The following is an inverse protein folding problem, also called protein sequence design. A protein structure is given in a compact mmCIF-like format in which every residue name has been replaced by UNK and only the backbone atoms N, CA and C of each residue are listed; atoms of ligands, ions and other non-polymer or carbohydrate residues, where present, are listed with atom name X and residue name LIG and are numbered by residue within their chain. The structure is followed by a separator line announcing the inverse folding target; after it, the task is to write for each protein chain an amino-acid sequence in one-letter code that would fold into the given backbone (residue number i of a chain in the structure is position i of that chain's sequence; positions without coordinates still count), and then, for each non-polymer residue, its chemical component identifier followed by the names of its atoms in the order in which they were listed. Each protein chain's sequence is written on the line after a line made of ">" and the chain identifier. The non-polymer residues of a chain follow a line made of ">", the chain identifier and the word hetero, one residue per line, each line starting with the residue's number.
data_IF_306085570833
#
_entry.id   IF_306085570833
#
_cell.length_a   1.000
_cell.length_b   1.000
_cell.length_c   1.000
_cell.angle_alpha   90.00
_cell.angle_beta   90.00
_cell.angle_gamma   90.00
#
_symmetry.space_group_name_H-M   'P 1'
#
loop_
_entity.id
_entity.type
_entity.pdbx_description
1 polymer ?
#
# COMPACT_ATOMS: atom_id res chain seq x y z
N UNK A 1 -0.31 15.86 5.22
CA UNK A 1 -1.78 14.19 5.09
C UNK A 1 -0.79 13.02 4.63
N UNK A 2 -0.86 12.36 5.77
CA UNK A 2 -0.51 10.93 5.15
C UNK A 2 -1.19 9.89 4.36
N UNK A 3 -0.96 9.25 3.34
CA UNK A 3 -2.14 8.49 2.51
C UNK A 3 -2.09 7.40 3.47
N UNK A 4 -3.35 6.70 3.57
CA UNK A 4 -3.55 5.39 4.69
C UNK A 4 -5.04 4.59 3.81
N UNK A 5 -4.40 3.05 3.58
CA UNK A 5 -4.72 2.72 2.68
C UNK A 5 -5.70 1.57 3.56
N UNK A 6 -6.90 0.93 3.53
CA UNK A 6 -7.21 -0.23 3.81
C UNK A 6 -6.75 -1.66 2.97
N UNK A 7 -6.36 -2.48 3.83
CA UNK A 7 -6.25 -3.67 3.20
C UNK A 7 -6.76 -4.99 4.21
N UNK A 8 -7.75 -5.78 2.81
CA UNK A 8 -8.07 -6.92 3.23
C UNK A 8 -8.30 -8.30 2.92
N UNK A 9 -7.96 -9.28 3.96
CA UNK A 9 -7.50 -10.38 3.09
C UNK A 9 -8.48 -11.59 3.79
N UNK A 10 -8.58 -13.01 3.53
CA UNK A 10 -8.57 -13.97 4.12
C UNK A 10 -7.61 -14.69 4.88
N UNK A 11 -6.39 -14.66 4.18
CA UNK A 11 -5.02 -15.09 4.78
C UNK A 11 -4.02 -14.16 5.36
N UNK A 12 -4.28 -13.71 6.25
CA UNK A 12 -3.96 -12.53 6.96
C UNK A 12 -2.40 -13.19 7.30
N UNK A 13 -2.07 -13.71 8.17
CA UNK A 13 -0.78 -14.37 7.78
C UNK A 13 0.08 -14.33 6.82
N UNK A 14 -0.01 -15.07 5.78
CA UNK A 14 0.49 -15.13 4.54
C UNK A 14 0.19 -13.69 3.84
N UNK A 15 -0.73 -12.99 3.77
CA UNK A 15 -0.42 -11.83 3.15
C UNK A 15 0.22 -10.88 3.41
N UNK A 16 0.08 -10.78 4.82
CA UNK A 16 1.12 -10.09 5.50
C UNK A 16 2.44 -9.94 5.25
N UNK A 17 3.09 -11.08 5.31
CA UNK A 17 4.58 -11.20 4.75
C UNK A 17 5.02 -10.78 3.29
N UNK A 18 3.87 -11.04 2.55
CA UNK A 18 3.93 -10.49 1.45
C UNK A 18 3.92 -8.79 1.27
N UNK A 19 3.27 -8.26 1.78
CA UNK A 19 2.79 -7.03 1.80
C UNK A 19 3.92 -6.18 2.11
N UNK A 20 4.82 -6.56 3.34
CA UNK A 20 5.72 -6.66 4.04
C UNK A 20 6.86 -6.57 3.03
N UNK A 21 7.19 -7.31 2.28
CA UNK A 21 8.38 -7.32 1.66
C UNK A 21 8.18 -6.56 0.50
N UNK A 22 6.57 -6.03 -0.20
CA UNK A 22 6.67 -5.55 -1.38
C UNK A 22 7.05 -4.09 -0.84
N UNK A 23 6.39 -3.63 0.18
CA UNK A 23 6.34 -2.57 0.81
C UNK A 23 8.12 -2.06 0.98
N UNK A 24 8.96 -2.68 2.17
CA UNK A 24 10.18 -2.78 1.87
C UNK A 24 11.03 -2.76 0.46
N UNK A 25 10.69 -3.45 -0.39
CA UNK A 25 11.18 -3.43 -1.67
C UNK A 25 10.65 -2.01 -2.38
N UNK A 26 10.03 -1.61 -2.36
CA UNK A 26 9.78 -0.18 -2.76
C UNK A 26 10.18 0.98 -2.09
N UNK A 27 10.60 0.65 -0.55
CA UNK A 27 11.14 1.78 0.39
C UNK A 27 12.36 2.02 -0.01
N UNK A 28 13.07 0.64 -0.49
CA UNK A 28 14.23 0.35 -1.21
C UNK A 28 14.72 1.56 -2.01
N UNK A 29 13.30 1.41 -3.42
CA UNK A 29 13.06 1.79 -4.54
C UNK A 29 13.33 3.16 -4.38
N UNK A 30 12.76 3.78 -3.88
CA UNK A 30 12.88 5.31 -3.05
C UNK A 30 13.52 5.63 -2.72
N UNK A 31 14.97 5.15 -1.77
CA UNK A 31 15.49 5.03 -0.84
C UNK A 31 14.92 6.31 0.09
N UNK A 32 14.12 5.87 0.68
CA UNK A 32 13.48 6.24 1.85
C UNK A 32 13.42 5.41 3.53
N UNK A 33 13.61 5.81 4.56
CA UNK A 33 13.69 4.85 5.62
C UNK A 33 12.23 4.98 6.28
N UNK A 34 11.61 4.41 6.68
CA UNK A 34 10.49 4.24 7.59
C UNK A 34 9.45 5.32 6.59
N UNK A 35 9.57 4.31 5.24
CA UNK A 35 8.12 4.78 4.35
C UNK A 35 6.92 4.36 4.41
N UNK A 36 6.71 3.16 5.25
CA UNK A 36 5.63 2.66 5.58
C UNK A 36 5.49 1.90 7.18
N UNK A 37 3.84 2.93 6.99
CA UNK A 37 3.80 1.41 8.50
C UNK A 37 2.93 0.48 8.45
N UNK A 38 2.87 -0.72 8.81
CA UNK A 38 1.01 -1.60 8.94
C UNK A 38 0.65 -1.51 9.98
N UNK A 39 -0.54 -1.19 10.60
CA UNK A 39 -1.16 -0.88 11.48
C UNK A 39 -1.69 -2.62 12.09
N UNK A 40 -2.62 -2.51 12.75
CA UNK A 40 -2.94 -3.96 13.69
C UNK A 40 -3.79 -3.93 13.18
N UNK A 41 -4.30 -5.35 12.66
CA UNK A 41 -5.48 -5.91 12.02
C UNK A 41 -6.90 -5.81 12.97
N UNK A 42 -7.97 -5.91 12.22
CA UNK A 42 -8.93 -5.76 12.85
C UNK A 42 -9.90 -7.14 12.04
N UNK A 43 -9.86 -8.06 12.80
CA UNK A 43 -10.90 -9.70 12.70
C UNK A 43 -12.06 -9.72 12.47
N UNK A 44 -12.95 -9.79 11.29
CA UNK A 44 -14.62 -10.04 11.69
C UNK A 44 -14.69 -10.81 10.45
N UNK A 45 -15.61 -11.95 10.74
CA UNK A 45 -15.88 -12.95 10.02
C UNK A 45 -15.29 -13.24 9.22
N UNK A 46 -14.00 -13.71 9.60
CA UNK A 46 -12.94 -14.75 8.36
C UNK A 46 -12.06 -13.79 7.92
N UNK A 47 -12.67 -12.24 7.77
CA UNK A 47 -11.55 -11.71 7.22
C UNK A 47 -11.02 -10.54 8.58
N UNK A 48 -9.38 -9.93 7.45
CA UNK A 48 -8.98 -9.34 8.42
C UNK A 48 -8.36 -7.87 7.72
N UNK A 49 -8.92 -6.93 8.75
CA UNK A 49 -8.69 -5.77 7.42
C UNK A 49 -7.73 -5.05 8.44
N UNK A 50 -6.73 -4.50 7.76
CA UNK A 50 -5.83 -3.43 8.18
C UNK A 50 -5.08 -2.57 7.55
N UNK A 51 -4.77 -1.76 8.38
CA UNK A 51 -3.97 -0.26 7.43
C UNK A 51 -2.62 0.10 6.84
N UNK A 52 -2.38 0.36 5.96
CA UNK A 52 -1.38 0.97 5.42
C UNK A 52 -0.92 2.21 5.25
N UNK A 53 -0.06 3.13 5.94
CA UNK A 53 -0.03 4.22 5.73
C UNK A 53 1.51 4.29 5.33
N UNK A 54 1.61 5.26 4.31
CA UNK A 54 2.91 5.62 3.65
C UNK A 54 3.24 7.41 4.47
N UNK A 55 4.46 7.22 4.08
CA UNK A 55 5.39 8.74 5.04
C UNK A 55 4.77 9.71 4.14
N UNK A 56 4.95 11.03 4.22
CA UNK A 56 5.40 11.67 3.38
C UNK A 56 5.93 11.87 2.25
N UNK A 57 7.60 11.65 3.34
CA UNK A 57 8.68 11.50 2.57
C UNK A 57 9.04 10.20 1.27
N UNK A 58 8.16 9.23 1.74
CA UNK A 58 7.90 8.27 0.18
C UNK A 58 7.17 8.49 -0.96
N UNK A 59 6.32 9.29 -0.19
CA UNK A 59 4.75 9.76 -1.22
C UNK A 59 5.49 10.76 -1.83
N UNK A 60 6.24 11.74 -1.40
CA UNK A 60 7.34 12.92 -2.04
C UNK A 60 8.00 11.88 -3.50
N UNK A 61 8.48 11.30 -2.95
CA UNK A 61 9.22 10.64 -4.09
C UNK A 61 8.60 9.47 -5.00
N UNK A 62 7.26 9.02 -4.90
CA UNK A 62 6.72 8.38 -5.83
C UNK A 62 5.98 8.99 -6.61
N UNK A 63 5.52 10.43 -6.61
CA UNK A 63 5.31 11.46 -7.25
C UNK A 63 6.41 11.89 -8.24
N UNK A 64 7.13 12.47 -7.42
CA UNK A 64 8.78 12.64 -8.30
C UNK A 64 9.22 11.93 -9.16
N UNK A 65 9.42 10.94 -8.75
CA UNK A 65 10.25 9.66 -9.58
C UNK A 65 9.64 9.27 -11.31
N UNK A 66 7.94 9.84 -10.92
CA UNK A 66 7.86 9.41 -12.19
C UNK A 66 6.75 7.92 -12.19
N UNK A 67 6.90 7.15 -11.40
CA UNK A 67 6.46 5.73 -10.79
C UNK A 67 4.95 5.20 -11.51
N UNK A 68 4.35 6.54 -10.75
CA UNK A 68 3.15 6.69 -11.08
C UNK A 68 2.11 6.88 -12.14
N UNK A 69 3.67 7.19 -13.45
CA UNK A 69 2.88 7.99 -14.77
C UNK A 69 1.73 7.07 -15.51
N UNK A 70 2.08 5.87 -15.23
CA UNK A 70 0.55 4.64 -15.86
C UNK A 70 -0.19 4.41 -14.81
N UNK A 71 -0.73 4.70 -14.19
CA UNK A 71 -1.14 3.86 -12.82
C UNK A 71 -2.81 5.39 -13.44
N UNK A 72 -3.91 4.09 -13.71
CA UNK A 72 -5.28 4.69 -13.77
C UNK A 72 -6.14 5.40 -12.53
N UNK A 73 -6.69 6.33 -13.06
CA UNK A 73 -7.68 6.51 -12.11
C UNK A 73 -7.99 8.05 -12.24
N UNK A 74 -9.07 8.44 -11.77
CA UNK A 74 -9.92 9.87 -11.33
C UNK A 74 -9.29 10.49 -10.64
N UNK A 75 -8.05 10.96 -10.28
CA UNK A 75 -7.48 12.27 -9.49
C UNK A 75 -6.67 11.60 -8.49
N UNK A 76 -5.40 12.48 -7.89
CA UNK A 76 -4.52 11.43 -7.37
C UNK A 76 -4.35 10.12 -6.46
N UNK A 77 -5.61 10.42 -5.56
CA UNK A 77 -5.52 9.51 -4.52
C UNK A 77 -6.07 8.15 -5.35
N UNK A 78 -6.70 8.16 -6.33
CA UNK A 78 -7.34 6.37 -6.65
C UNK A 78 -6.19 6.17 -7.76
N UNK A 79 -5.25 7.43 -8.23
CA UNK A 79 -4.18 6.71 -8.69
C UNK A 79 -3.62 6.12 -8.11
N UNK A 80 -2.93 6.82 -6.85
CA UNK A 80 -1.78 6.00 -5.82
C UNK A 80 -2.50 4.84 -5.21
N UNK A 81 -3.68 4.61 -4.99
CA UNK A 81 -3.81 3.53 -4.45
C UNK A 81 -4.19 2.03 -5.42
N UNK A 82 -4.19 2.79 -7.12
CA UNK A 82 -3.87 1.87 -8.72
C UNK A 82 -2.76 1.16 -8.04
N UNK A 83 -1.30 2.67 -8.08
CA UNK A 83 0.01 1.90 -8.03
C UNK A 83 0.40 1.32 -6.99
N UNK A 84 -0.29 1.09 -5.58
CA UNK A 84 0.31 0.18 -4.72
C UNK A 84 -0.76 -1.01 -4.52
N UNK A 85 -1.76 -1.10 -5.02
CA UNK A 85 -2.69 -1.97 -5.31
C UNK A 85 -2.20 -3.03 -6.45
N UNK A 86 -1.52 -2.46 -7.63
CA UNK A 86 -0.38 -3.18 -8.35
C UNK A 86 0.82 -3.80 -8.14
N UNK A 87 1.31 -2.95 -7.41
CA UNK A 87 2.61 -2.96 -6.69
C UNK A 87 2.73 -4.35 -6.24
N UNK A 88 1.44 -4.21 -5.17
CA UNK A 88 1.50 -5.60 -4.25
C UNK A 88 0.96 -6.81 -5.44
N UNK A 89 0.18 -6.40 -6.08
CA UNK A 89 -0.04 -8.00 -6.82
C UNK A 89 1.02 -8.37 -7.87
N UNK A 90 1.35 -7.56 -8.08
CA UNK A 90 2.87 -7.90 -8.78
C UNK A 90 3.76 -8.80 -7.86
N UNK A 91 3.58 -9.00 -6.73
CA UNK A 91 4.48 -9.21 -5.61
C UNK A 91 3.80 -10.62 -5.14
N UNK A 92 3.03 -11.14 -5.78
CA UNK A 92 1.90 -12.34 -5.54
C UNK A 92 0.77 -12.11 -4.30
N UNK A 93 0.86 -10.76 -3.55
CA UNK A 93 -0.53 -10.73 -2.92
C UNK A 93 -1.58 -10.54 -3.55
N UNK A 94 -2.41 -10.94 -3.19
CA UNK A 94 -3.97 -11.15 -2.92
C UNK A 94 -5.00 -10.01 -2.39
N UNK A 95 -4.45 -9.10 -1.34
CA UNK A 95 -5.01 -8.10 -0.66
C UNK A 95 -5.62 -7.33 -1.64
N UNK A 96 -7.34 -6.81 -1.23
CA UNK A 96 -8.11 -5.98 -1.36
C UNK A 96 -7.21 -4.54 -1.02
N UNK A 97 -7.58 -3.74 -1.87
CA UNK A 97 -6.79 -2.36 -1.33
C UNK A 97 -8.46 -1.22 -1.61
N UNK A 98 -8.31 -0.17 -0.57
CA UNK A 98 -9.11 0.73 -0.95
C UNK A 98 -8.42 2.23 -0.18
N UNK A 99 -8.99 2.63 -0.55
CA UNK A 99 -8.67 4.24 0.31
C UNK A 99 -9.48 4.34 1.48
N UNK A 100 -8.77 5.41 2.50
CA UNK A 100 -9.08 4.75 4.31
C UNK A 100 -8.86 6.28 4.74
N UNK A 101 -8.49 7.11 4.16
CA UNK A 101 -8.65 9.06 4.53
C UNK A 101 -9.41 9.31 3.47
N UNK A 102 -9.96 10.38 4.24
CA UNK A 102 -11.59 10.85 3.54
C UNK A 102 -11.40 12.49 3.70
#
# INVERSE_FOLDING_TARGET
>A
MKPLFQLSTRKYDDELVLVKKAMEELENNCKVKNGFEIKEPTLKAGWAFFNLELSTEMLSVIESSGMMINAQGFGFSEQLKNFIGHFLESKGSEVRIKNANY
#
